data_IF_055689008282
#
_entry.id   IF_055689008282
#
_cell.length_a   1.000
_cell.length_b   1.000
_cell.length_c   1.000
_cell.angle_alpha   90.00
_cell.angle_beta   90.00
_cell.angle_gamma   90.00
#
_symmetry.space_group_name_H-M   'P 1'
#
loop_
_entity.id
_entity.type
_entity.pdbx_description
1 polymer ?
#
# COMPACT_ATOMS: atom_id res chain seq x y z
N UNK A 1 -19.71 -4.97 -11.00
CA UNK A 1 -18.66 -4.48 -9.82
C UNK A 1 -19.08 -3.09 -9.32
N UNK A 2 -19.54 -3.05 -7.88
CA UNK A 2 -19.73 -2.12 -6.77
C UNK A 2 -18.44 -1.35 -7.10
N UNK A 3 -18.34 -0.33 -7.16
CA UNK A 3 -17.10 0.94 -7.10
C UNK A 3 -16.80 1.05 -5.48
N UNK A 4 -15.83 1.18 -5.23
CA UNK A 4 -15.22 1.45 -4.33
C UNK A 4 -15.34 2.82 -3.41
N UNK A 5 -15.61 3.38 -2.26
CA UNK A 5 -15.66 4.37 -1.99
C UNK A 5 -14.36 4.98 -1.45
N UNK A 6 -14.08 6.24 -2.70
CA UNK A 6 -12.41 6.80 -2.93
C UNK A 6 -12.15 7.65 -1.82
N UNK A 7 -13.07 8.09 -1.17
CA UNK A 7 -12.79 8.67 0.49
C UNK A 7 -11.99 7.81 0.98
N UNK A 8 -12.69 6.09 1.44
CA UNK A 8 -12.23 5.21 2.41
C UNK A 8 -11.11 4.65 2.19
N UNK A 9 -11.13 4.52 0.93
CA UNK A 9 -9.41 3.87 0.20
C UNK A 9 -8.23 5.01 0.59
N UNK A 10 -8.70 6.53 0.40
CA UNK A 10 -7.27 7.45 1.17
C UNK A 10 -7.33 7.22 2.23
N UNK A 11 -8.50 7.57 3.05
CA UNK A 11 -8.49 7.00 4.46
C UNK A 11 -7.46 5.88 5.17
N UNK A 12 -8.34 4.41 4.63
CA UNK A 12 -6.70 3.48 4.50
C UNK A 12 -5.58 3.32 4.01
N UNK A 13 -5.04 4.22 3.05
CA UNK A 13 -3.74 4.26 2.66
C UNK A 13 -2.93 5.33 3.14
N UNK A 14 -4.06 6.30 4.24
CA UNK A 14 -3.19 7.67 5.21
C UNK A 14 -2.73 6.27 6.44
N UNK A 15 -3.80 5.90 7.03
CA UNK A 15 -3.72 4.96 7.79
C UNK A 15 -2.77 4.07 7.94
N UNK A 16 -2.79 3.20 6.99
CA UNK A 16 -2.21 2.13 6.73
C UNK A 16 -1.69 1.61 5.75
N UNK A 17 -1.56 2.61 4.86
CA UNK A 17 -0.38 2.82 3.55
C UNK A 17 0.52 1.60 3.66
N UNK A 18 1.35 1.79 4.80
CA UNK A 18 2.69 1.08 4.87
C UNK A 18 2.42 -0.39 5.30
N UNK A 19 1.22 -0.89 5.49
CA UNK A 19 0.77 -2.73 5.23
C UNK A 19 0.12 -2.57 4.46
N UNK A 20 0.00 -1.68 3.50
CA UNK A 20 -1.07 -1.91 2.50
C UNK A 20 -2.22 -2.49 2.27
N UNK A 21 -2.87 -1.99 3.57
CA UNK A 21 -4.58 -2.62 3.35
C UNK A 21 -5.42 -1.30 2.49
N UNK A 22 -5.17 -0.62 2.11
CA UNK A 22 -5.86 0.07 0.68
C UNK A 22 -5.75 -0.64 -0.27
N UNK A 23 -4.63 -1.46 -0.75
CA UNK A 23 -4.99 -2.38 -1.66
C UNK A 23 -5.88 -3.64 -1.76
N UNK A 24 -5.81 -4.47 -0.44
CA UNK A 24 -6.92 -5.04 0.24
C UNK A 24 -8.25 -5.04 -0.13
N UNK A 25 -8.31 -3.82 0.49
CA UNK A 25 -9.97 -3.24 0.16
C UNK A 25 -10.72 -3.27 -1.32
N UNK A 26 -9.32 -2.56 -2.40
CA UNK A 26 -9.39 -2.77 -3.69
C UNK A 26 -9.45 -3.81 -4.25
N UNK A 27 -9.50 -4.85 -3.53
CA UNK A 27 -9.24 -6.55 -3.96
C UNK A 27 -8.00 -7.10 -4.54
N UNK A 28 -7.11 -6.31 -4.58
CA UNK A 28 -5.59 -6.26 -5.06
C UNK A 28 -4.74 -6.70 -4.22
N UNK A 29 -5.21 -7.88 -3.53
CA UNK A 29 -4.22 -8.94 -2.31
C UNK A 29 -2.72 -8.77 -2.86
N UNK A 30 -2.93 -9.64 -4.13
CA UNK A 30 -1.15 -9.91 -4.46
C UNK A 30 -0.34 -8.73 -3.99
N UNK A 31 -0.58 -7.73 -4.93
CA UNK A 31 0.13 -6.21 -4.56
C UNK A 31 0.09 -5.81 -3.33
N UNK A 32 -0.99 -5.89 -2.54
CA UNK A 32 -0.65 -5.51 -0.88
C UNK A 32 -0.50 -6.79 0.14
N UNK A 33 -0.28 -7.63 -0.46
CA UNK A 33 0.69 -8.68 0.23
C UNK A 33 2.58 -7.83 0.07
N UNK A 34 2.99 -7.86 -0.89
CA UNK A 34 3.67 -7.37 -1.39
C UNK A 34 4.13 -6.42 -0.44
N UNK A 35 3.55 -5.36 -0.85
CA UNK A 35 3.38 -3.84 0.34
C UNK A 35 3.96 -4.55 1.74
N UNK A 36 3.08 -4.92 2.12
CA UNK A 36 2.96 -5.61 3.73
C UNK A 36 4.39 -6.33 4.36
N UNK A 37 4.88 -7.18 3.35
CA UNK A 37 6.21 -8.11 3.49
C UNK A 37 7.26 -6.90 3.29
N UNK A 38 7.07 -5.94 2.30
CA UNK A 38 7.96 -4.69 2.43
C UNK A 38 8.12 -3.87 3.52
N UNK A 39 6.82 -3.40 4.06
CA UNK A 39 7.02 -2.88 5.69
C UNK A 39 7.64 -3.97 6.51
N UNK A 40 7.17 -4.60 6.52
CA UNK A 40 7.54 -6.30 7.49
C UNK A 40 9.16 -6.30 7.53
N UNK A 41 9.87 -6.68 6.26
CA UNK A 41 11.07 -6.52 5.92
C UNK A 41 11.80 -5.23 6.18
N UNK A 42 11.10 -3.61 5.84
CA UNK A 42 11.90 -2.60 5.98
C UNK A 42 12.04 -2.29 7.33
N UNK A 43 10.86 -1.88 8.34
CA UNK A 43 10.93 -2.00 9.68
C UNK A 43 11.54 -2.88 10.81
N UNK A 44 11.97 -4.46 10.57
CA UNK A 44 12.61 -5.17 10.81
C UNK A 44 13.96 -5.00 10.92
N UNK A 45 14.41 -4.86 9.39
CA UNK A 45 15.81 -4.71 9.11
C UNK A 45 16.54 -3.19 9.42
N UNK A 46 15.45 -1.87 10.07
CA UNK A 46 16.11 -0.61 10.35
C UNK A 46 17.12 -0.64 11.01
N UNK A 47 16.49 -1.67 11.75
CA UNK A 47 18.08 -1.63 13.41
C UNK A 47 19.51 -2.17 12.80
N UNK A 48 19.37 -2.78 11.44
CA UNK A 48 20.94 -3.15 10.73
C UNK A 48 21.17 -1.92 9.38
N UNK A 49 20.38 -0.49 9.65
CA UNK A 49 20.67 0.44 8.97
C UNK A 49 20.18 -0.21 6.96
N UNK A 50 20.23 -1.13 7.02
CA UNK A 50 19.82 -2.10 5.83
C UNK A 50 18.14 -1.64 5.51
N UNK A 51 17.11 -1.53 6.45
CA UNK A 51 16.12 -1.34 6.29
C UNK A 51 15.43 0.21 5.56
N UNK A 52 16.33 1.47 5.61
CA UNK A 52 16.24 2.14 5.06
C UNK A 52 15.61 1.98 3.33
N UNK A 53 16.51 0.91 3.17
CA UNK A 53 16.24 0.70 1.19
C UNK A 53 14.96 0.13 0.97
N UNK A 54 14.25 -0.86 1.69
CA UNK A 54 13.12 -1.57 1.11
C UNK A 54 11.92 -0.57 1.91
N UNK A 55 12.14 0.55 2.91
CA UNK A 55 11.45 1.60 3.53
C UNK A 55 11.64 2.73 2.28
N UNK A 56 12.24 3.02 1.80
CA UNK A 56 12.23 3.89 0.35
C UNK A 56 11.62 3.76 -0.66
N UNK A 57 11.67 2.41 -1.19
CA UNK A 57 11.09 2.06 -1.86
C UNK A 57 9.30 1.74 -1.83
N UNK A 58 9.33 1.64 -0.31
CA UNK A 58 7.99 1.49 -0.16
C UNK A 58 7.49 2.65 -0.05
N UNK A 59 7.67 3.69 0.45
CA UNK A 59 7.58 5.12 0.52
C UNK A 59 7.30 6.00 -1.04
N UNK A 60 8.05 5.63 -2.25
CA UNK A 60 7.83 6.00 -3.26
C UNK A 60 6.56 5.45 -3.89
N UNK A 61 6.56 3.54 -3.98
CA UNK A 61 5.42 3.26 -3.96
C UNK A 61 3.90 3.32 -3.45
N UNK A 62 4.09 4.02 -1.48
CA UNK A 62 2.63 4.86 -1.41
C UNK A 62 2.51 5.98 -2.28
N UNK A 63 3.60 6.61 -2.46
CA UNK A 63 3.31 8.22 -3.11
C UNK A 63 2.95 7.70 -4.73
N UNK A 64 3.14 6.84 -5.33
CA UNK A 64 2.44 6.04 -6.43
C UNK A 64 1.22 5.48 -6.38
N UNK A 65 0.69 5.36 -5.61
CA UNK A 65 -0.56 5.08 -4.47
C UNK A 65 -1.18 5.69 -5.07
N UNK A 66 -1.10 7.15 -4.74
CA UNK A 66 -2.29 8.09 -4.68
C UNK A 66 -3.02 8.24 -6.19
N UNK A 67 -1.79 8.27 -7.29
CA UNK A 67 -2.48 8.11 -8.68
C UNK A 67 -3.57 6.79 -8.96
N UNK A 68 -2.48 5.89 -8.14
CA UNK A 68 -4.19 4.67 -8.24
C UNK A 68 -4.93 4.35 -8.16
N UNK A 69 -5.01 4.82 -6.95
CA UNK A 69 -6.27 4.69 -5.69
C UNK A 69 -7.59 4.99 -7.22
N UNK A 70 -7.85 6.04 -7.70
CA UNK A 70 -8.66 6.01 -8.13
C UNK A 70 -9.20 5.27 -9.06
N UNK A 71 -8.08 4.55 -9.76
CA UNK A 71 -8.29 3.73 -10.81
C UNK A 71 -8.68 2.58 -9.94
N UNK A 72 -7.88 2.03 -8.74
CA UNK A 72 -8.34 0.95 -8.27
C UNK A 72 -9.92 0.75 -7.88
N UNK A 73 -10.06 2.35 -7.46
CA UNK A 73 -11.84 1.99 -6.99
C UNK A 73 -13.17 2.03 -8.01
N UNK A 74 -12.37 1.91 -8.83
CA UNK A 74 -13.47 2.19 -10.12
C UNK A 74 -13.26 0.94 -10.43
N UNK A 75 -12.36 0.34 -10.64
CA UNK A 75 -12.01 -1.33 -11.16
C UNK A 75 -11.98 -2.50 -10.49
N UNK A 76 -12.27 -2.77 -8.94
CA UNK A 76 -12.12 -3.49 -7.77
C UNK A 76 -12.39 -5.04 -8.39
N UNK A 77 -10.74 -5.63 -7.88
CA UNK A 77 -10.94 -7.09 -8.72
C UNK A 77 -11.29 -7.88 -7.24
#
# INVERSE_FOLDING_TARGET
>A
MRERNLAIAYLLWFFFGQIGVHRFYTGRVGSGIAQLLLGIVGWSTTWLLIGWIPLVVLWIWLFIDIFLIPGMCRNPR
#
